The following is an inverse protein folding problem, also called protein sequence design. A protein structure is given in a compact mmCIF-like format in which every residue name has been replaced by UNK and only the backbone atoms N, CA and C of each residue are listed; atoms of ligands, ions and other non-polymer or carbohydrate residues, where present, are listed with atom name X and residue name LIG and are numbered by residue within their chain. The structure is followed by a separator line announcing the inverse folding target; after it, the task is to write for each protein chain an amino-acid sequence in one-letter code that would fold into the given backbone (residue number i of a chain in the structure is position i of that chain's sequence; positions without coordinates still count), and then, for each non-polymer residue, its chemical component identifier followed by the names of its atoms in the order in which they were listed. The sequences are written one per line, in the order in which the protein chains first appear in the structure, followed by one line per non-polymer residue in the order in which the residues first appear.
data_IF_436469442692
#
_entry.id   IF_436469442692
#
_cell.length_a   1.000
_cell.length_b   1.000
_cell.length_c   1.000
_cell.angle_alpha   90.00
_cell.angle_beta   90.00
_cell.angle_gamma   90.00
#
_symmetry.space_group_name_H-M   'P 1'
#
loop_
_entity.id
_entity.type
_entity.pdbx_description
1 polymer ?
#
# COMPACT_ATOMS: atom_id res chain seq x y z
N UNK A 1 -10.15 -10.57 -8.03
CA UNK A 1 -8.95 -10.04 -7.76
C UNK A 1 -8.23 -10.17 -8.61
N UNK A 2 -7.80 -10.96 -9.34
CA UNK A 2 -6.49 -11.26 -10.22
C UNK A 2 -7.04 -10.33 -11.61
N UNK A 3 -8.41 -9.58 -11.68
CA UNK A 3 -9.12 -9.45 -12.92
C UNK A 3 -8.65 -7.69 -13.28
N UNK A 4 -8.24 -7.24 -12.13
CA UNK A 4 -8.37 -5.60 -11.89
C UNK A 4 -6.64 -5.21 -11.82
N UNK A 5 -5.89 -5.32 -11.28
CA UNK A 5 -4.40 -5.49 -11.84
C UNK A 5 -3.76 -5.34 -12.88
N UNK A 6 -4.07 -6.22 -13.56
CA UNK A 6 -3.95 -5.82 -15.00
C UNK A 6 -4.77 -5.25 -15.71
N UNK A 7 -6.42 -5.00 -15.58
CA UNK A 7 -6.98 -3.58 -16.79
C UNK A 7 -6.07 -2.53 -16.01
N UNK A 8 -5.71 -2.58 -14.80
CA UNK A 8 -5.06 -1.19 -13.87
C UNK A 8 -3.56 -0.92 -14.93
N UNK A 9 -3.53 -2.02 -15.06
CA UNK A 9 -1.62 -1.89 -16.07
C UNK A 9 -1.69 -2.08 -17.11
N UNK A 10 -2.96 -2.09 -17.92
CA UNK A 10 -3.23 -2.26 -19.46
C UNK A 10 -3.85 -0.65 -19.97
N UNK A 11 -4.22 0.38 -18.83
CA UNK A 11 -4.46 1.86 -19.01
C UNK A 11 -3.18 2.19 -18.68
N UNK A 12 -2.29 2.35 -18.09
CA UNK A 12 -1.30 3.06 -18.06
C UNK A 12 -0.39 2.51 -18.85
N UNK A 13 -0.39 1.39 -19.84
CA UNK A 13 0.42 0.94 -20.67
C UNK A 13 0.53 1.70 -22.04
N UNK A 14 -1.30 1.83 -21.93
CA UNK A 14 -1.64 2.57 -23.13
C UNK A 14 -1.12 3.99 -23.46
N UNK A 15 -1.02 5.06 -22.22
CA UNK A 15 -0.98 5.97 -21.62
C UNK A 15 0.66 6.48 -21.64
N UNK A 16 1.43 5.59 -21.50
CA UNK A 16 3.18 5.25 -21.59
C UNK A 16 3.60 4.34 -22.12
N UNK A 17 3.62 4.60 -23.43
CA UNK A 17 4.38 3.83 -24.80
C UNK A 17 5.82 3.07 -24.37
N UNK A 18 6.28 3.79 -23.44
CA UNK A 18 7.59 2.93 -23.20
C UNK A 18 7.78 2.06 -21.58
N UNK A 19 6.48 2.36 -20.97
CA UNK A 19 6.65 1.98 -19.69
C UNK A 19 6.86 0.16 -19.97
N UNK A 20 6.37 -0.78 -20.94
CA UNK A 20 6.72 -2.05 -20.41
C UNK A 20 8.50 -1.96 -20.65
N UNK A 21 9.12 -1.62 -21.49
CA UNK A 21 9.78 -1.29 -21.77
C UNK A 21 11.37 -1.09 -21.05
N UNK A 22 10.75 -0.13 -20.27
CA UNK A 22 11.38 0.61 -18.94
C UNK A 22 11.15 0.01 -17.07
N UNK A 23 9.60 -0.66 -17.38
CA UNK A 23 10.15 -1.82 -16.32
C UNK A 23 10.68 -3.05 -16.74
N UNK A 24 11.15 -3.48 -17.57
CA UNK A 24 11.82 -4.50 -17.95
C UNK A 24 13.41 -4.25 -17.83
N UNK A 25 13.87 -3.20 -18.24
CA UNK A 25 14.93 -2.19 -17.72
C UNK A 25 15.17 -2.48 -16.33
N UNK A 26 14.23 -1.52 -15.90
CA UNK A 26 14.49 -1.46 -14.14
C UNK A 26 14.62 -2.84 -13.75
N UNK A 27 13.69 -4.01 -14.09
CA UNK A 27 13.61 -5.36 -13.22
C UNK A 27 15.44 -5.97 -13.86
N UNK A 28 15.76 -5.68 -14.81
CA UNK A 28 17.18 -6.30 -15.27
C UNK A 28 18.05 -5.37 -14.09
N UNK A 29 18.17 -4.27 -13.94
CA UNK A 29 19.19 -3.48 -13.07
C UNK A 29 19.14 -3.68 -11.81
N UNK A 30 17.90 -3.82 -11.28
CA UNK A 30 17.81 -4.36 -10.21
C UNK A 30 17.77 -5.82 -9.73
N UNK A 31 18.04 -6.43 -10.57
CA UNK A 31 18.13 -8.00 -10.81
C UNK A 31 17.10 -8.59 -9.98
N UNK A 32 15.47 -7.86 -9.92
CA UNK A 32 14.65 -8.41 -9.25
C UNK A 32 13.13 -8.59 -10.12
N UNK A 33 12.45 -9.57 -10.13
CA UNK A 33 11.52 -9.50 -11.03
C UNK A 33 10.28 -9.46 -10.11
N UNK A 34 9.46 -8.24 -10.54
CA UNK A 34 8.13 -7.87 -9.42
C UNK A 34 7.42 -7.47 -10.27
N UNK A 35 6.01 -8.60 -10.61
CA UNK A 35 5.22 -7.95 -10.94
C UNK A 35 4.05 -6.86 -10.80
N UNK A 36 3.11 -6.28 -11.40
CA UNK A 36 2.88 -4.87 -11.30
C UNK A 36 1.89 -5.07 -10.10
N UNK A 37 1.46 -6.68 -9.86
CA UNK A 37 0.49 -6.98 -8.83
C UNK A 37 1.35 -6.87 -6.83
N UNK A 38 2.46 -7.40 -7.53
CA UNK A 38 3.15 -7.10 -6.30
C UNK A 38 3.90 -6.32 -5.77
N UNK A 39 3.81 -5.10 -6.84
CA UNK A 39 4.22 -3.51 -6.27
C UNK A 39 2.63 -2.94 -5.61
N UNK A 40 1.81 -3.35 -5.82
CA UNK A 40 0.74 -2.77 -5.51
C UNK A 40 -0.08 -2.90 -4.41
N UNK A 41 0.39 -5.01 -4.10
CA UNK A 41 0.61 -4.94 -2.62
C UNK A 41 1.12 -4.85 -1.31
N UNK A 42 2.09 -4.32 -1.98
CA UNK A 42 3.60 -3.86 -0.91
C UNK A 42 3.00 -2.72 0.02
N UNK A 43 2.22 -1.39 -0.69
CA UNK A 43 1.96 -0.28 0.36
C UNK A 43 1.09 -0.61 0.89
N UNK A 44 -0.02 -1.58 0.72
CA UNK A 44 -0.79 -1.87 1.83
C UNK A 44 -0.59 -2.64 2.69
N UNK A 45 0.52 -3.37 2.54
CA UNK A 45 1.14 -4.62 3.73
C UNK A 45 2.22 -3.32 4.18
N UNK A 46 2.50 -2.71 4.06
CA UNK A 46 3.09 -1.38 4.77
C UNK A 46 2.93 -0.36 5.59
N UNK A 47 1.62 -0.69 5.23
CA UNK A 47 1.17 0.35 6.33
C UNK A 47 0.95 0.10 7.86
N UNK A 48 0.56 -1.60 8.04
CA UNK A 48 0.01 -1.99 9.02
C UNK A 48 1.78 -2.78 9.61
N UNK A 49 2.87 -2.90 9.01
CA UNK A 49 4.25 -2.33 9.51
C UNK A 49 4.65 -1.79 10.02
N UNK A 50 4.57 -0.30 9.83
CA UNK A 50 4.76 0.65 10.44
C UNK A 50 4.11 0.91 11.25
N UNK A 51 2.82 1.05 12.10
CA UNK A 51 1.70 0.93 12.86
C UNK A 51 2.85 0.07 14.16
N UNK A 52 3.30 -1.36 13.60
CA UNK A 52 3.86 -2.10 14.54
C UNK A 52 5.17 -1.62 15.21
N UNK A 53 5.75 -1.00 14.18
CA UNK A 53 7.41 -0.29 14.23
C UNK A 53 7.41 1.06 15.31
N UNK A 54 6.51 1.87 15.20
CA UNK A 54 5.75 3.03 16.02
C UNK A 54 5.15 2.81 17.01
N UNK A 55 4.52 1.72 17.47
CA UNK A 55 4.16 0.94 18.50
C UNK A 55 5.46 0.39 19.48
N UNK A 56 5.96 -0.40 18.98
CA UNK A 56 7.42 -1.08 19.65
C UNK A 56 8.25 0.38 19.95
N UNK A 57 8.36 1.43 19.13
CA UNK A 57 9.16 2.97 19.73
C UNK A 57 8.80 3.37 20.69
N UNK A 58 7.17 3.77 20.61
CA UNK A 58 6.68 4.28 21.61
C UNK A 58 6.40 3.62 23.22
N UNK A 59 6.73 1.88 23.32
CA UNK A 59 6.72 1.09 24.30
C UNK A 59 7.77 1.58 24.90
N UNK A 60 9.06 1.74 24.15
CA UNK A 60 10.91 2.04 24.60
C UNK A 60 10.73 3.26 24.81
N UNK A 61 10.05 4.47 24.62
CA UNK A 61 10.19 5.69 24.59
C UNK A 61 9.58 6.49 26.08
N UNK A 62 10.47 7.47 26.72
CA UNK A 62 9.95 7.39 28.07
C UNK A 62 8.71 8.55 27.88
N UNK A 63 7.70 8.45 29.23
CA UNK A 63 6.48 9.42 28.55
C UNK A 63 7.25 10.89 28.38
N UNK A 64 8.11 11.10 29.51
CA UNK A 64 8.41 12.90 29.09
C UNK A 64 8.94 13.36 27.98
N UNK A 65 9.28 12.60 27.06
CA UNK A 65 10.24 12.70 25.64
C UNK A 65 9.31 13.87 25.07
N UNK A 66 10.10 14.75 24.28
CA UNK A 66 9.23 16.38 23.82
C UNK A 66 9.12 15.12 22.11
N UNK A 67 9.47 14.17 21.91
CA UNK A 67 9.59 13.66 20.63
C UNK A 67 7.94 12.49 20.61
N UNK A 68 7.96 12.19 21.58
CA UNK A 68 6.63 11.16 22.02
C UNK A 68 5.47 11.80 21.28
N UNK A 69 4.90 12.89 21.56
CA UNK A 69 3.58 13.84 20.74
C UNK A 69 3.40 13.34 19.50
N UNK A 70 4.58 13.90 18.54
CA UNK A 70 4.82 13.95 17.32
C UNK A 70 5.00 12.21 16.53
N UNK A 71 5.32 11.26 17.34
CA UNK A 71 4.70 9.75 16.85
C UNK A 71 3.85 9.14 17.47
N UNK A 72 3.14 9.86 18.62
CA UNK A 72 1.57 9.27 18.72
C UNK A 72 0.74 10.11 17.41
N UNK A 73 1.13 11.28 17.33
CA UNK A 73 -0.17 11.68 16.23
C UNK A 73 0.36 10.52 14.64
N UNK A 74 1.51 10.22 14.35
CA UNK A 74 2.20 9.99 13.27
C UNK A 74 1.44 8.10 13.28
N UNK A 75 1.25 7.63 14.64
CA UNK A 75 0.95 6.34 14.91
C UNK A 75 -0.74 6.47 14.11
N UNK A 76 -1.65 7.46 14.83
CA UNK A 76 -3.20 8.08 14.94
C UNK A 76 -3.04 8.21 13.51
N UNK A 77 -2.19 8.83 12.53
CA UNK A 77 -2.45 8.47 10.70
C UNK A 77 -2.35 7.85 10.31
N UNK A 78 -1.40 6.71 10.53
CA UNK A 78 -0.90 5.70 10.09
C UNK A 78 -2.19 4.95 10.27
N UNK A 79 -2.67 4.46 11.61
CA UNK A 79 -4.01 3.93 12.00
C UNK A 79 -5.60 4.46 11.37
N UNK A 80 -5.31 5.67 11.03
CA UNK A 80 -6.64 6.02 10.23
C UNK A 80 -6.27 5.46 9.00
N UNK A 81 -5.14 5.97 8.30
CA UNK A 81 -4.88 5.46 6.78
C UNK A 81 -5.22 3.57 6.59
N UNK A 82 -4.79 3.21 7.67
CA UNK A 82 -5.30 1.67 7.50
C UNK A 82 -6.81 1.20 7.79
N UNK A 83 -7.84 2.07 8.37
CA UNK A 83 -8.69 2.25 8.41
C UNK A 83 -9.54 2.66 6.94
N UNK A 84 -9.54 3.67 6.89
CA UNK A 84 -9.40 3.78 5.05
C UNK A 84 -9.76 3.26 4.28
N UNK A 85 -8.25 2.65 4.09
CA UNK A 85 -7.94 1.51 3.08
C UNK A 85 -8.83 0.21 3.23
N UNK A 86 -8.85 -0.67 4.38
CA UNK A 86 -9.91 -1.36 4.84
C UNK A 86 -11.20 -0.93 4.51
N UNK A 87 -11.79 0.16 4.75
CA UNK A 87 -12.97 -0.04 4.47
C UNK A 87 -13.50 0.41 3.01
N UNK A 88 -12.27 1.08 2.37
CA UNK A 88 -12.54 0.81 0.84
C UNK A 88 -12.56 -0.61 0.08
N UNK A 89 -11.73 -1.15 0.40
CA UNK A 89 -11.41 -2.59 0.43
C UNK A 89 -13.04 -2.98 0.27
N UNK A 90 -13.72 -2.83 1.93
CA UNK A 90 -15.01 -3.48 1.96
C UNK A 90 -15.78 -2.88 1.09
N UNK A 91 -15.93 -1.81 0.88
CA UNK A 91 -17.11 -1.08 0.07
C UNK A 91 -17.04 -1.55 -1.21
N UNK A 92 -15.74 -1.71 -1.95
CA UNK A 92 -15.35 -2.76 -2.75
C UNK A 92 -16.17 -3.78 -3.11
N UNK A 93 -15.94 -4.72 -1.94
CA UNK A 93 -16.08 -6.18 -1.86
C UNK A 93 -17.86 -6.31 -2.34
N UNK A 94 -18.19 -5.13 -1.27
CA UNK A 94 -19.68 -5.50 -1.38
C UNK A 94 -20.65 -4.99 -2.24
N UNK A 95 -20.06 -3.64 -3.14
CA UNK A 95 -20.23 -3.84 -4.46
C UNK A 95 -20.42 -4.91 -5.61
N UNK A 96 -19.55 -5.33 -5.58
CA UNK A 96 -19.22 -6.30 -6.59
C UNK A 96 -19.92 -7.69 -6.31
N UNK A 97 -20.09 -8.16 -4.85
CA UNK A 97 -21.64 -8.97 -4.43
C UNK A 97 -22.60 -8.64 -5.11
N UNK A 98 -23.05 -6.95 -4.64
CA UNK A 98 -24.35 -6.79 -5.20
C UNK A 98 -24.51 -6.45 -6.56
N UNK A 99 -23.66 -6.23 -7.54
CA UNK A 99 -23.76 -6.18 -8.96
C UNK A 99 -23.65 -7.63 -9.79
N UNK A 100 -23.28 -8.58 -9.10
CA UNK A 100 -23.61 -10.03 -9.80
C UNK A 100 -24.37 -10.88 -9.11
N UNK A 101 -25.75 -10.34 -7.89
CA UNK A 101 -26.90 -10.82 -7.72
C UNK A 101 -28.06 -10.00 -8.97
#
# INVERSE_FOLDING_TARGET
IQANGSASYLRLSRRYENLKQESIRLQKESKVFVDFESLVITPIQRVPRYIMLVKEILKHMPKQNIQREGLEDALYDLESTANYINNHLLDRIYFNLLVHL
#
